data_IF_434889715081
#
_entry.id   IF_434889715081
#
_cell.length_a   1.000
_cell.length_b   1.000
_cell.length_c   1.000
_cell.angle_alpha   90.00
_cell.angle_beta   90.00
_cell.angle_gamma   90.00
#
_symmetry.space_group_name_H-M   'P 1'
#
loop_
_entity.id
_entity.type
_entity.pdbx_description
1 polymer ?
#
# COMPACT_ATOMS: atom_id res chain seq x y z
N UNK A 1 -9.69 -53.50 -31.41
CA UNK A 1 -10.42 -52.71 -30.28
C UNK A 1 -9.50 -53.09 -29.26
N UNK A 2 -8.65 -52.70 -28.66
CA UNK A 2 -8.72 -52.29 -27.33
C UNK A 2 -7.93 -50.69 -26.94
N UNK A 3 -9.31 -50.75 -25.75
CA UNK A 3 -9.06 -49.32 -25.11
C UNK A 3 -8.20 -49.13 -24.27
N UNK A 4 -7.13 -47.56 -24.73
CA UNK A 4 -6.50 -47.36 -23.68
C UNK A 4 -6.70 -45.85 -22.88
N UNK A 5 -6.65 -45.74 -21.06
CA UNK A 5 -7.50 -45.05 -20.79
C UNK A 5 -6.45 -44.10 -20.62
N UNK A 6 -7.24 -42.82 -20.65
CA UNK A 6 -6.96 -41.65 -20.24
C UNK A 6 -6.16 -41.48 -18.68
N UNK A 7 -5.02 -41.14 -18.55
CA UNK A 7 -4.77 -40.94 -17.54
C UNK A 7 -4.95 -39.51 -16.75
N UNK A 8 -5.75 -39.07 -15.72
CA UNK A 8 -6.07 -37.86 -15.78
C UNK A 8 -5.06 -37.10 -14.61
N UNK A 9 -3.89 -36.73 -15.10
CA UNK A 9 -2.62 -35.92 -13.80
C UNK A 9 -3.68 -35.25 -12.88
N UNK A 10 -4.22 -35.40 -11.81
CA UNK A 10 -4.54 -34.39 -11.02
C UNK A 10 -2.54 -34.23 -10.22
N UNK A 11 -2.40 -32.50 -10.74
CA UNK A 11 -1.55 -31.73 -10.43
C UNK A 11 -1.81 -31.26 -8.93
N UNK A 12 -1.35 -32.03 -7.84
CA UNK A 12 -1.16 -31.69 -6.44
C UNK A 12 -0.26 -30.54 -6.45
N UNK A 13 -0.90 -29.82 -6.27
CA UNK A 13 -0.24 -27.99 -6.13
C UNK A 13 0.07 -28.34 -4.12
N UNK A 14 1.35 -29.22 -4.16
CA UNK A 14 2.64 -29.61 -2.60
C UNK A 14 2.67 -27.59 -2.08
N UNK A 15 1.17 -27.08 -1.38
CA UNK A 15 1.72 -26.03 -0.26
C UNK A 15 2.75 -26.54 0.76
N UNK A 16 4.14 -25.83 0.42
CA UNK A 16 5.26 -26.45 1.62
C UNK A 16 4.90 -25.30 2.79
N UNK A 17 3.69 -25.86 3.25
CA UNK A 17 3.33 -25.75 4.85
C UNK A 17 4.76 -25.84 5.31
N UNK A 18 5.18 -24.59 6.09
CA UNK A 18 6.62 -24.87 7.24
C UNK A 18 5.92 -26.00 8.12
N UNK A 19 6.36 -26.61 8.94
CA UNK A 19 5.58 -27.51 9.78
C UNK A 19 5.50 -27.13 11.29
N UNK A 20 4.23 -26.54 11.47
CA UNK A 20 3.50 -26.89 12.28
C UNK A 20 2.56 -27.59 12.88
N UNK A 21 2.50 -28.35 14.01
CA UNK A 21 1.53 -29.36 14.16
C UNK A 21 -0.13 -29.28 13.81
N UNK A 22 -0.18 -29.22 12.39
CA UNK A 22 -1.69 -28.83 11.93
C UNK A 22 -1.75 -30.48 11.56
N UNK A 23 -2.47 -31.39 12.39
CA UNK A 23 -2.60 -32.69 12.29
C UNK A 23 -4.02 -33.04 11.62
N UNK A 24 -5.19 -32.33 11.48
CA UNK A 24 -6.47 -32.08 11.17
C UNK A 24 -6.62 -31.00 10.25
N UNK A 25 -7.87 -31.30 9.38
CA UNK A 25 -8.41 -30.20 8.88
C UNK A 25 -8.87 -28.93 9.86
N UNK A 26 -9.04 -29.37 11.03
CA UNK A 26 -9.69 -28.22 11.54
C UNK A 26 -8.46 -27.52 12.51
N UNK A 27 -7.21 -28.35 12.31
CA UNK A 27 -6.25 -27.59 12.87
C UNK A 27 -5.43 -26.37 11.53
N UNK A 28 -5.85 -26.92 10.50
CA UNK A 28 -5.53 -25.87 9.27
C UNK A 28 -6.42 -25.04 9.12
N UNK A 29 -7.63 -25.14 9.54
CA UNK A 29 -8.96 -24.04 9.57
C UNK A 29 -8.45 -23.30 10.72
N UNK A 30 -8.30 -23.98 11.47
CA UNK A 30 -7.71 -23.00 12.74
C UNK A 30 -6.92 -22.12 12.60
N UNK A 31 -5.79 -22.34 12.06
CA UNK A 31 -4.43 -21.29 11.78
C UNK A 31 -4.64 -20.95 10.59
N UNK A 32 -5.21 -20.99 9.56
CA UNK A 32 -5.99 -19.94 8.74
C UNK A 32 -6.52 -18.73 9.18
N UNK A 33 -7.59 -19.19 9.97
CA UNK A 33 -8.33 -18.10 10.61
C UNK A 33 -7.59 -17.03 11.49
N UNK A 34 -6.13 -17.38 12.31
CA UNK A 34 -5.18 -16.55 12.82
C UNK A 34 -4.66 -15.92 11.86
N UNK A 35 -4.27 -16.67 10.31
CA UNK A 35 -3.26 -15.96 9.66
C UNK A 35 -4.20 -14.43 8.74
N UNK A 36 -5.55 -14.92 8.78
CA UNK A 36 -6.30 -13.92 8.28
C UNK A 36 -6.76 -12.46 9.10
N UNK A 37 -6.43 -13.15 10.53
CA UNK A 37 -7.32 -11.92 11.68
C UNK A 37 -5.30 -11.50 12.25
N UNK A 38 -4.79 -12.18 12.22
CA UNK A 38 -3.44 -11.38 12.21
C UNK A 38 -2.69 -10.53 10.83
N UNK A 39 -2.95 -11.00 9.57
CA UNK A 39 -2.91 -10.17 8.89
C UNK A 39 -3.73 -9.12 8.91
N UNK A 40 -5.22 -8.59 9.06
CA UNK A 40 -5.87 -8.10 9.22
C UNK A 40 -5.51 -6.28 10.43
N UNK A 41 -4.93 -7.20 11.63
CA UNK A 41 -4.32 -6.56 12.80
C UNK A 41 -3.08 -6.24 12.29
N UNK A 42 -2.17 -6.42 11.56
CA UNK A 42 -1.30 -6.14 10.85
C UNK A 42 -1.61 -4.68 9.94
N UNK A 43 -2.74 -5.01 9.19
CA UNK A 43 -3.28 -4.00 8.00
C UNK A 43 -3.51 -2.43 8.97
N UNK A 44 -3.74 -2.72 9.87
CA UNK A 44 -4.52 -1.51 11.07
C UNK A 44 -3.56 -1.15 11.90
N UNK A 45 -2.31 -1.33 11.70
CA UNK A 45 -1.18 -1.24 12.91
C UNK A 45 -0.95 -1.15 13.90
N UNK A 46 -1.82 -2.50 14.23
CA UNK A 46 -2.20 -3.29 15.74
C UNK A 46 -0.98 -4.12 15.91
N UNK A 47 0.24 -3.59 15.86
CA UNK A 47 1.64 -4.60 16.01
C UNK A 47 1.64 -5.30 17.36
N UNK A 48 1.72 -4.61 18.41
CA UNK A 48 1.66 -3.99 19.71
C UNK A 48 0.58 -4.72 20.48
N UNK A 49 -0.40 -5.37 19.85
CA UNK A 49 -1.48 -6.40 20.04
C UNK A 49 -1.10 -7.84 20.88
N UNK A 50 -1.53 -8.17 22.35
CA UNK A 50 -0.75 -9.70 23.24
C UNK A 50 -1.69 -10.56 22.56
N UNK A 51 -1.06 -11.11 21.43
CA UNK A 51 -1.94 -12.65 21.26
C UNK A 51 -2.71 -13.32 21.50
N UNK A 52 -2.11 -13.53 23.18
CA UNK A 52 -2.06 -14.53 24.06
C UNK A 52 -3.73 -14.50 24.96
N UNK A 53 -3.70 -12.76 24.64
CA UNK A 53 -5.05 -12.26 25.50
C UNK A 53 -6.33 -12.20 24.50
N UNK A 54 -6.10 -12.42 23.05
CA UNK A 54 -6.67 -12.69 22.03
C UNK A 54 -7.23 -13.98 22.43
N UNK A 55 -6.70 -15.11 21.72
CA UNK A 55 -6.90 -16.19 22.08
C UNK A 55 -7.22 -16.73 23.22
N UNK A 56 -7.08 -16.07 24.53
CA UNK A 56 -7.53 -16.50 25.55
C UNK A 56 -9.20 -16.18 25.76
N UNK A 57 -9.81 -14.51 24.95
CA UNK A 57 -10.88 -14.44 24.60
C UNK A 57 -11.47 -15.20 23.66
N UNK A 58 -11.22 -15.29 22.46
CA UNK A 58 -11.85 -16.18 21.63
C UNK A 58 -12.50 -17.50 22.57
N UNK A 59 -11.49 -18.07 23.21
CA UNK A 59 -11.05 -19.16 23.26
C UNK A 59 -12.88 -19.28 24.67
N UNK A 60 -12.80 -18.37 25.83
CA UNK A 60 -13.62 -17.96 26.38
C UNK A 60 -15.57 -17.75 25.36
N UNK A 61 -15.31 -16.82 25.08
CA UNK A 61 -16.44 -16.91 24.06
C UNK A 61 -16.50 -18.56 23.42
N UNK A 62 -16.24 -19.19 22.77
CA UNK A 62 -16.61 -20.55 22.47
C UNK A 62 -16.38 -21.37 23.71
N UNK A 63 -16.55 -21.25 24.41
CA UNK A 63 -16.67 -22.03 25.96
C UNK A 63 -18.03 -21.50 26.42
N UNK A 64 -18.53 -20.27 25.65
CA UNK A 64 -19.90 -19.40 26.47
C UNK A 64 -19.41 -19.05 27.94
N UNK A 65 -18.74 -18.37 28.47
CA UNK A 65 -18.17 -18.43 28.91
C UNK A 65 -17.73 -16.79 29.58
N UNK A 66 -18.10 -16.23 30.28
CA UNK A 66 -18.37 -14.39 30.33
C UNK A 66 -16.35 -14.13 30.08
N UNK A 67 -16.84 -12.92 29.43
CA UNK A 67 -15.22 -12.21 28.62
C UNK A 67 -15.25 -10.89 30.31
N UNK A 68 -14.23 -10.64 30.09
CA UNK A 68 -13.42 -8.84 31.15
C UNK A 68 -14.15 -8.05 30.80
N UNK A 69 -15.06 -8.24 29.61
CA UNK A 69 -15.79 -6.85 29.21
C UNK A 69 -16.96 -7.14 28.03
N UNK A 70 -18.21 -6.42 27.49
CA UNK A 70 -19.09 -7.11 26.28
C UNK A 70 -18.34 -6.77 25.17
N UNK A 71 -19.02 -6.92 24.40
CA UNK A 71 -18.57 -6.08 22.71
C UNK A 71 -18.61 -5.38 22.74
N UNK A 72 -19.82 -4.17 23.24
CA UNK A 72 -19.50 -2.98 22.87
C UNK A 72 -17.97 -2.38 23.35
N UNK A 73 -17.93 -2.81 24.72
CA UNK A 73 -16.38 -1.80 25.48
C UNK A 73 -15.53 -2.84 24.09
N UNK A 74 -15.58 -3.94 24.08
CA UNK A 74 -14.57 -3.90 23.37
C UNK A 74 -14.64 -3.52 21.85
N UNK A 75 -15.11 -2.61 21.32
CA UNK A 75 -15.36 -2.03 19.99
C UNK A 75 -14.81 -0.61 20.46
N UNK A 76 -15.31 -0.17 21.76
CA UNK A 76 -14.68 1.42 22.07
C UNK A 76 -13.52 1.22 22.07
N UNK A 77 -12.73 0.47 22.98
CA UNK A 77 -11.49 0.15 23.45
C UNK A 77 -10.71 0.10 21.91
N UNK A 78 -10.86 -0.59 21.01
CA UNK A 78 -10.63 -0.57 19.62
C UNK A 78 -10.37 0.46 19.12
N UNK A 79 -11.59 0.73 18.67
CA UNK A 79 -11.89 2.29 18.19
C UNK A 79 -10.98 3.51 18.80
N UNK A 80 -11.01 3.62 20.05
CA UNK A 80 -9.99 4.61 20.92
C UNK A 80 -8.65 4.26 20.31
N UNK A 81 -8.02 2.73 20.24
CA UNK A 81 -6.40 2.54 20.30
C UNK A 81 -6.49 3.18 18.75
N UNK A 82 -7.30 2.93 17.53
CA UNK A 82 -6.76 3.13 16.45
C UNK A 82 -7.49 4.33 16.05
N UNK A 83 -7.79 5.04 16.25
CA UNK A 83 -8.23 6.92 16.41
C UNK A 83 -6.56 7.23 17.15
N UNK A 84 -6.57 6.78 18.14
CA UNK A 84 -5.14 7.54 18.83
C UNK A 84 -3.93 7.37 18.19
N UNK A 85 -3.65 6.31 17.23
CA UNK A 85 -2.44 5.56 16.44
C UNK A 85 -2.97 6.53 15.20
N UNK A 86 -3.92 6.48 14.52
CA UNK A 86 -4.20 7.86 13.35
C UNK A 86 -3.58 8.89 14.11
N UNK A 87 -3.85 9.79 14.70
CA UNK A 87 -3.84 11.02 15.16
C UNK A 87 -2.22 11.19 15.14
N UNK A 88 -1.87 10.20 16.03
CA UNK A 88 -0.12 9.97 16.62
C UNK A 88 0.49 10.25 15.23
N UNK A 89 0.38 9.51 14.25
CA UNK A 89 0.86 9.26 12.79
C UNK A 89 0.87 10.83 11.91
N UNK A 90 -0.78 11.27 11.86
CA UNK A 90 -0.88 12.14 11.29
C UNK A 90 -0.18 13.38 11.88
N UNK A 91 0.29 13.77 13.09
CA UNK A 91 1.62 14.34 13.48
C UNK A 91 2.86 14.23 13.33
N UNK A 92 3.36 12.78 13.36
CA UNK A 92 4.29 12.43 12.97
C UNK A 92 4.73 12.61 11.63
N UNK A 93 4.05 11.89 10.48
CA UNK A 93 3.94 12.38 9.31
C UNK A 93 4.38 13.29 8.25
N UNK A 94 3.16 14.09 9.31
CA UNK A 94 3.58 16.08 8.46
C UNK A 94 4.58 16.62 9.30
N UNK A 95 4.86 16.39 10.13
CA UNK A 95 7.08 16.48 10.47
C UNK A 95 7.76 16.13 9.54
N UNK A 96 7.34 14.55 9.48
CA UNK A 96 8.53 14.03 9.07
C UNK A 96 8.84 14.31 7.59
N UNK A 97 7.46 14.61 6.77
CA UNK A 97 7.29 15.03 5.31
C UNK A 97 7.72 16.46 5.25
N UNK A 98 7.07 17.26 5.89
CA UNK A 98 7.85 18.92 5.94
C UNK A 98 9.43 18.65 5.87
N UNK A 99 10.22 18.05 7.04
CA UNK A 99 11.54 18.00 6.97
C UNK A 99 12.16 17.54 5.70
N UNK A 100 11.72 16.02 5.16
CA UNK A 100 11.88 15.38 4.22
C UNK A 100 11.77 16.28 2.88
N UNK A 101 10.75 16.71 2.81
CA UNK A 101 10.75 17.95 1.64
C UNK A 101 11.67 18.97 1.73
N UNK A 102 11.97 19.56 2.75
CA UNK A 102 12.66 20.90 3.13
C UNK A 102 14.33 20.21 2.73
N UNK A 103 14.56 19.34 2.89
CA UNK A 103 15.84 18.90 2.88
C UNK A 103 16.21 18.17 1.49
N UNK A 104 15.25 17.66 0.87
CA UNK A 104 15.36 17.57 0.03
C UNK A 104 15.32 18.18 -1.72
N UNK A 105 14.49 19.58 -1.29
CA UNK A 105 14.75 20.54 -2.16
C UNK A 105 16.11 21.69 -2.08
N UNK A 106 17.05 21.30 -1.00
CA UNK A 106 18.12 21.75 -1.15
C UNK A 106 18.74 20.87 -2.50
N UNK A 107 19.05 19.46 -2.71
CA UNK A 107 19.51 18.90 -3.89
C UNK A 107 19.32 19.66 -5.21
N UNK A 108 20.24 19.74 -5.93
CA UNK A 108 20.45 20.60 -7.21
C UNK A 108 19.84 19.70 -8.40
N UNK A 109 19.56 18.96 -8.37
CA UNK A 109 18.64 17.56 -9.46
C UNK A 109 17.42 17.80 -8.88
N UNK A 110 16.84 18.37 -7.75
CA UNK A 110 15.53 18.46 -7.40
C UNK A 110 14.89 20.07 -8.11
N UNK A 111 14.00 19.97 -8.59
CA UNK A 111 13.23 21.59 -8.95
C UNK A 111 11.86 21.14 -8.37
N UNK A 112 11.35 22.27 -7.46
CA UNK A 112 10.54 22.85 -6.50
C UNK A 112 9.30 23.39 -7.50
N UNK A 113 8.25 22.79 -8.00
CA UNK A 113 6.93 23.84 -8.75
C UNK A 113 6.51 24.53 -7.46
N UNK A 114 5.48 25.39 -7.89
CA UNK A 114 4.79 26.40 -6.78
C UNK A 114 3.71 26.13 -6.20
N UNK A 115 2.97 24.60 -6.66
CA UNK A 115 2.22 23.62 -5.76
C UNK A 115 3.01 22.91 -4.55
N UNK A 116 3.96 23.15 -4.64
CA UNK A 116 5.41 22.45 -3.88
C UNK A 116 5.86 21.06 -3.90
N UNK A 117 5.12 20.42 -5.38
CA UNK A 117 5.98 19.14 -5.68
C UNK A 117 7.13 19.18 -5.99
N UNK A 118 7.99 18.60 -5.51
CA UNK A 118 9.12 18.55 -6.25
C UNK A 118 9.63 17.29 -7.23
N UNK A 119 10.46 17.27 -8.16
CA UNK A 119 10.65 16.33 -8.88
C UNK A 119 12.30 16.51 -9.43
N UNK A 120 12.58 14.70 -10.14
CA UNK A 120 14.13 14.80 -10.90
C UNK A 120 14.22 14.32 -11.95
N UNK A 121 14.55 14.91 -13.10
CA UNK A 121 14.70 14.13 -13.93
C UNK A 121 15.35 13.09 -14.62
N UNK A 122 15.27 12.07 -14.37
CA UNK A 122 16.26 10.68 -14.10
C UNK A 122 16.60 10.58 -15.74
N UNK A 123 15.38 10.65 -16.33
CA UNK A 123 16.16 10.49 -17.92
C UNK A 123 14.59 11.29 -18.52
N UNK A 124 14.97 12.52 -19.51
CA UNK A 124 14.47 13.23 -20.24
C UNK A 124 14.56 12.48 -21.92
N UNK A 125 12.80 12.55 -21.91
CA UNK A 125 12.34 12.35 -23.20
C UNK A 125 12.11 13.04 -24.13
N UNK A 126 11.88 13.12 -25.56
CA UNK A 126 11.70 13.87 -26.63
C UNK A 126 10.04 13.89 -27.28
N UNK A 127 9.33 13.12 -26.70
CA UNK A 127 7.73 13.03 -27.17
C UNK A 127 7.13 14.39 -26.73
N UNK A 128 5.58 13.75 -27.36
CA UNK A 128 4.95 14.88 -27.06
C UNK A 128 4.51 15.04 -25.59
N UNK A 129 4.10 16.08 -25.08
CA UNK A 129 3.89 16.32 -23.48
C UNK A 129 2.22 15.87 -23.21
N UNK A 130 1.74 15.15 -22.30
CA UNK A 130 0.30 14.91 -22.59
C UNK A 130 -0.51 16.36 -21.93
N UNK A 131 -2.05 16.33 -22.20
CA UNK A 131 -3.05 17.46 -22.10
C UNK A 131 -3.39 16.71 -21.05
N UNK A 132 -4.61 17.45 -20.31
CA UNK A 132 -5.34 16.53 -19.30
C UNK A 132 -6.75 15.71 -19.76
N UNK A 133 -6.82 15.80 -20.82
CA UNK A 133 -8.01 15.20 -21.50
C UNK A 133 -7.18 14.13 -22.29
N UNK A 134 -6.12 13.69 -22.22
CA UNK A 134 -5.09 12.63 -22.60
C UNK A 134 -5.51 11.35 -21.61
N UNK A 135 -5.23 10.05 -22.25
CA UNK A 135 -4.67 8.82 -20.95
C UNK A 135 -3.08 8.38 -20.94
N UNK A 136 -2.50 7.95 -20.62
CA UNK A 136 -0.83 8.10 -20.66
C UNK A 136 -0.80 6.66 -19.84
N UNK A 137 0.06 5.78 -20.68
CA UNK A 137 0.71 4.57 -20.51
C UNK A 137 1.79 4.91 -19.48
N UNK A 138 1.96 3.88 -18.38
CA UNK A 138 3.56 4.42 -17.77
C UNK A 138 3.62 3.13 -16.98
N UNK A 139 4.62 3.31 -16.64
CA UNK A 139 5.45 2.31 -15.68
C UNK A 139 5.89 2.98 -14.40
N UNK A 140 5.32 2.43 -12.90
CA UNK A 140 5.87 3.58 -11.81
C UNK A 140 6.22 2.61 -10.76
N UNK A 141 6.64 2.90 -9.39
CA UNK A 141 7.29 2.27 -8.42
C UNK A 141 6.82 3.58 -6.99
N UNK A 142 5.80 3.05 -6.41
CA UNK A 142 5.10 4.39 -5.20
C UNK A 142 5.84 3.64 -3.73
N UNK A 143 6.80 4.79 -3.52
CA UNK A 143 7.30 4.56 -1.65
C UNK A 143 6.96 5.48 -0.77
N UNK A 144 6.92 5.30 0.44
CA UNK A 144 6.97 5.70 1.55
C UNK A 144 8.20 6.97 1.44
N UNK A 145 8.31 7.46 2.71
CA UNK A 145 9.77 8.44 2.82
C UNK A 145 10.49 6.83 3.38
N UNK A 146 9.78 6.24 3.98
CA UNK A 146 10.72 5.23 4.90
C UNK A 146 10.78 3.66 4.13
N UNK A 147 10.95 3.87 2.20
CA UNK A 147 11.38 2.69 1.41
C UNK A 147 9.80 1.59 1.63
N UNK A 148 9.28 1.88 2.02
CA UNK A 148 7.89 1.21 2.49
C UNK A 148 7.15 1.23 0.91
N UNK A 149 7.23 0.28 -0.20
CA UNK A 149 6.62 -0.43 -1.48
C UNK A 149 5.12 -0.05 -0.85
N UNK A 150 3.70 1.03 -1.89
CA UNK A 150 2.57 0.79 -1.37
C UNK A 150 2.21 0.13 -2.62
N UNK A 151 2.91 0.78 -3.41
CA UNK A 151 2.32 -0.01 -5.34
C UNK A 151 3.20 0.16 -5.90
N UNK A 152 2.88 -0.99 -6.85
CA UNK A 152 4.11 -0.99 -8.04
C UNK A 152 3.62 -1.39 -9.05
N UNK A 153 3.83 -0.88 -9.87
CA UNK A 153 3.55 -1.59 -11.68
C UNK A 153 4.30 -2.38 -12.42
N UNK A 154 6.01 -2.05 -12.00
CA UNK A 154 7.15 -2.60 -12.27
C UNK A 154 7.28 -3.95 -11.46
N UNK A 155 6.49 -4.56 -10.26
CA UNK A 155 6.78 -5.44 -9.62
C UNK A 155 5.51 -6.46 -9.80
N UNK A 156 4.54 -5.37 -10.87
CA UNK A 156 3.46 -6.50 -11.26
C UNK A 156 4.07 -7.04 -12.86
N UNK A 157 4.84 -6.74 -13.46
CA UNK A 157 5.44 -6.74 -14.75
C UNK A 157 4.72 -6.27 -15.98
N UNK A 158 3.51 -5.21 -15.78
CA UNK A 158 3.11 -4.56 -16.91
C UNK A 158 2.74 -3.14 -16.61
N UNK A 159 2.69 -2.29 -17.85
CA UNK A 159 2.67 -1.00 -17.69
C UNK A 159 0.82 -0.88 -17.21
N UNK A 160 0.73 0.12 -16.99
CA UNK A 160 -0.86 0.52 -16.31
C UNK A 160 -1.54 1.23 -17.40
N UNK A 161 -2.78 1.91 -18.23
CA UNK A 161 -3.42 3.08 -18.30
C UNK A 161 -4.23 4.28 -17.45
N UNK A 162 -4.17 5.16 -17.57
CA UNK A 162 -4.51 6.20 -16.31
C UNK A 162 -5.10 7.14 -17.51
N UNK A 163 -6.24 7.61 -17.39
CA UNK A 163 -6.85 9.19 -17.72
C UNK A 163 -5.93 10.07 -16.77
N UNK A 164 -5.54 11.36 -17.48
CA UNK A 164 -4.62 11.88 -16.63
C UNK A 164 -4.78 12.76 -15.46
N UNK A 165 -6.24 13.03 -15.49
CA UNK A 165 -7.51 13.73 -14.56
C UNK A 165 -7.95 12.62 -13.40
N UNK A 166 -7.27 11.09 -13.32
CA UNK A 166 -8.24 10.55 -12.97
C UNK A 166 -6.71 9.85 -11.85
N UNK A 167 -5.79 10.43 -11.61
CA UNK A 167 -5.17 10.20 -10.31
C UNK A 167 -4.88 11.55 -9.37
N UNK A 168 -3.75 11.28 -8.44
CA UNK A 168 -3.60 12.41 -7.50
C UNK A 168 -3.10 13.63 -8.42
N UNK A 169 -3.05 14.30 -7.55
CA UNK A 169 -2.95 16.41 -8.36
C UNK A 169 -1.67 15.59 -8.45
N UNK A 170 -0.63 15.59 -8.16
CA UNK A 170 0.91 15.82 -7.91
C UNK A 170 0.80 15.16 -9.61
N UNK A 171 0.28 13.65 -9.12
CA UNK A 171 0.54 13.08 -11.12
C UNK A 171 -0.18 13.89 -11.83
N UNK A 172 -1.35 14.66 -11.72
CA UNK A 172 -2.27 15.32 -12.56
C UNK A 172 -1.23 16.36 -13.32
N UNK A 173 -0.27 17.49 -12.27
CA UNK A 173 0.68 18.21 -12.72
C UNK A 173 1.76 17.65 -13.25
N UNK A 174 2.54 16.41 -12.82
CA UNK A 174 4.07 16.25 -13.36
C UNK A 174 3.41 15.65 -14.66
N UNK A 175 2.41 14.66 -15.29
CA UNK A 175 2.51 14.22 -16.65
C UNK A 175 2.15 15.24 -17.02
N UNK A 176 1.82 16.45 -17.28
CA UNK A 176 1.44 17.71 -18.35
C UNK A 176 3.11 18.23 -18.13
N UNK A 177 4.03 18.55 -17.61
CA UNK A 177 5.19 18.23 -18.00
C UNK A 177 6.06 17.69 -18.43
N UNK A 178 5.92 16.49 -17.73
CA UNK A 178 6.84 15.17 -18.90
C UNK A 178 6.49 14.60 -20.53
N UNK A 179 7.31 14.72 -21.14
CA UNK A 179 7.86 14.66 -22.34
C UNK A 179 7.69 13.17 -22.42
N UNK A 180 6.69 12.32 -23.14
CA UNK A 180 6.62 10.93 -23.55
C UNK A 180 8.06 10.83 -23.47
N UNK A 181 8.01 9.21 -23.25
CA UNK A 181 9.77 8.82 -22.74
C UNK A 181 10.95 9.25 -21.80
N UNK A 182 9.95 9.74 -21.04
CA UNK A 182 10.96 10.40 -19.84
C UNK A 182 10.25 9.82 -18.58
N UNK A 183 11.52 9.65 -17.80
CA UNK A 183 11.59 8.80 -16.12
C UNK A 183 12.04 9.81 -15.12
N UNK A 184 11.01 10.39 -14.20
CA UNK A 184 11.00 10.99 -13.63
C UNK A 184 11.03 10.25 -12.10
N UNK A 185 11.60 10.90 -11.11
CA UNK A 185 11.58 10.78 -9.82
C UNK A 185 10.60 11.76 -9.13
N UNK A 186 9.01 11.75 -8.27
CA UNK A 186 8.40 12.46 -7.71
C UNK A 186 8.10 12.42 -6.55
N UNK A 187 8.41 13.68 -5.64
CA UNK A 187 8.44 13.72 -4.39
C UNK A 187 6.67 14.61 -4.05
N UNK A 188 5.78 14.09 -3.72
CA UNK A 188 4.53 14.59 -3.22
C UNK A 188 4.03 14.89 -2.61
N UNK A 189 4.10 16.06 -1.87
CA UNK A 189 3.61 16.42 -0.74
C UNK A 189 1.95 16.02 -0.15
N UNK A 190 1.47 15.84 1.03
CA UNK A 190 0.26 15.18 1.10
C UNK A 190 -1.00 15.94 0.53
N UNK A 191 -0.68 16.93 0.75
CA UNK A 191 -1.91 17.97 0.20
C UNK A 191 -2.24 17.78 -1.61
N UNK A 192 -0.62 17.38 -2.26
CA UNK A 192 -1.04 16.89 -3.76
C UNK A 192 -1.40 15.19 -3.96
N UNK A 193 -1.46 14.60 -2.86
CA UNK A 193 -1.73 13.22 -2.58
C UNK A 193 -3.48 12.89 -2.20
N UNK A 194 -3.03 11.97 -1.06
CA UNK A 194 -4.24 11.62 0.04
C UNK A 194 -4.32 12.30 0.92
N UNK A 195 -4.12 13.56 1.70
CA UNK A 195 -4.01 14.39 2.32
C UNK A 195 -4.43 13.54 3.79
N UNK A 196 -4.84 14.30 4.81
CA UNK A 196 -4.83 13.66 6.17
C UNK A 196 -5.59 12.39 6.46
N UNK A 197 -6.13 12.01 5.30
CA UNK A 197 -7.19 10.71 5.16
C UNK A 197 -6.40 9.17 5.24
N UNK A 198 -5.07 9.47 4.53
CA UNK A 198 -4.50 8.21 3.71
C UNK A 198 -5.54 7.28 2.53
N UNK A 199 -4.54 6.57 2.19
CA UNK A 199 -5.05 5.38 1.56
C UNK A 199 -4.81 4.32 1.62
N UNK A 200 -5.18 3.18 1.34
CA UNK A 200 -5.10 1.43 1.06
C UNK A 200 -4.50 0.50 2.72
N UNK A 201 -4.63 1.66 2.99
CA UNK A 201 -4.50 0.74 4.41
C UNK A 201 -2.43 1.08 4.92
N UNK A 202 -1.84 0.89 3.48
CA UNK A 202 -0.44 1.48 4.10
C UNK A 202 -0.20 2.80 3.99
N UNK A 203 -0.89 3.05 3.12
CA UNK A 203 -0.46 4.92 3.14
C UNK A 203 -1.08 5.77 4.49
N UNK A 204 -0.55 5.79 5.27
CA UNK A 204 -0.46 6.82 6.47
C UNK A 204 -1.48 8.50 6.35
N UNK A 205 -2.19 9.02 7.28
CA UNK A 205 -2.39 10.33 7.09
C UNK A 205 -1.17 11.17 6.74
N UNK A 206 -1.60 12.22 5.92
CA UNK A 206 -0.38 13.47 5.89
C UNK A 206 0.90 12.76 5.25
N UNK A 207 0.85 11.44 4.58
CA UNK A 207 2.19 10.85 4.16
C UNK A 207 2.66 11.73 2.80
N UNK A 208 3.95 11.80 2.74
CA UNK A 208 4.55 12.44 1.46
C UNK A 208 4.75 11.31 0.49
N UNK A 209 4.19 11.20 -1.12
CA UNK A 209 4.31 9.86 -1.67
C UNK A 209 5.53 10.23 -2.16
N UNK A 210 6.77 8.99 -2.24
CA UNK A 210 7.89 9.09 -3.44
C UNK A 210 7.35 8.18 -4.01
N UNK A 211 7.76 8.58 -6.04
CA UNK A 211 7.34 7.67 -7.16
C UNK A 211 8.81 7.70 -8.29
N UNK A 212 8.84 6.58 -8.71
CA UNK A 212 9.46 6.63 -9.78
C UNK A 212 8.39 6.15 -11.10
N UNK A 213 8.68 7.58 -12.15
CA UNK A 213 7.13 7.01 -13.12
C UNK A 213 7.94 7.21 -14.38
N UNK A 214 7.99 5.98 -15.09
CA UNK A 214 8.24 6.41 -16.84
C UNK A 214 7.03 6.44 -17.73
N UNK A 215 6.62 7.52 -18.41
CA UNK A 215 6.14 7.85 -19.59
C UNK A 215 6.40 6.88 -20.66
N UNK A 216 5.55 6.20 -20.89
CA UNK A 216 5.77 5.27 -22.01
C UNK A 216 4.97 5.81 -23.43
N UNK A 217 3.70 6.19 -23.31
CA UNK A 217 2.86 7.40 -24.49
C UNK A 217 1.49 7.27 -24.10
N UNK A 218 1.38 8.47 -25.15
CA UNK A 218 -0.52 8.87 -25.13
C UNK A 218 -0.87 8.01 -25.72
N UNK A 219 -2.30 7.90 -25.44
CA UNK A 219 -3.40 6.64 -25.74
C UNK A 219 -4.89 7.54 -26.53
#
# INVERSE_FOLDING_TARGET
>A
MKRLMLITACIGFALSVNAQNLKTANDSLSYAVGVIWGQNMIQQGMNDVNVDQVAAAIKALMEKKETAFDIKTANDIVKNYITAKKEAAKTKNLEEGREFLAENAKRPEVKVTESGLQYEVLKQGDGPIPTASDKVKVHYHGTLIDGTVFDSSVERGEPIVFPVTGVIKGWVEALQMMPVGSKWKLYIPSNLAYGERGAGGTIGPNAVLIFEVELLGIE
#
